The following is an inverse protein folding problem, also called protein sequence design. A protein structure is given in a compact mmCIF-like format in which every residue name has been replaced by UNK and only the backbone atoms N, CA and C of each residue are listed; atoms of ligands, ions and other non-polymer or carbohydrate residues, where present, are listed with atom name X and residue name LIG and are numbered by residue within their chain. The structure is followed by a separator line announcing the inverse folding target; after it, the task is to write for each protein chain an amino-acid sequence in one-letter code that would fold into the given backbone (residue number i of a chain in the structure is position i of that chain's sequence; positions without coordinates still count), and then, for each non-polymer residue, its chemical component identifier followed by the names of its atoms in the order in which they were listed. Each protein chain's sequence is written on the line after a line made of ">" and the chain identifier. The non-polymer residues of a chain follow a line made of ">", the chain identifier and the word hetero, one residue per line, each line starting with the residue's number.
data_IF_289443634960
#
_entry.id   IF_289443634960
#
_cell.length_a   1.000
_cell.length_b   1.000
_cell.length_c   1.000
_cell.angle_alpha   90.00
_cell.angle_beta   90.00
_cell.angle_gamma   90.00
#
_symmetry.space_group_name_H-M   'P 1'
#
loop_
_entity.id
_entity.type
_entity.pdbx_description
1 polymer ?
#
# COMPACT_ATOMS: atom_id res chain seq x y z
N UNK A 1 -7.86 30.20 3.47
CA UNK A 1 -8.08 29.82 4.79
C UNK A 1 -8.85 28.81 5.25
N UNK A 2 -10.12 29.28 4.55
CA UNK A 2 -11.71 27.98 5.10
C UNK A 2 -10.82 26.85 4.77
N UNK A 3 -10.59 26.47 3.64
CA UNK A 3 -10.22 25.07 2.99
C UNK A 3 -9.18 24.13 3.67
N UNK A 4 -8.35 25.46 4.49
CA UNK A 4 -7.31 24.43 5.10
C UNK A 4 -7.89 24.33 6.69
N UNK A 5 -8.29 24.95 7.06
CA UNK A 5 -9.36 24.79 8.69
C UNK A 5 -10.22 23.60 8.32
N UNK A 6 -10.69 23.28 7.36
CA UNK A 6 -11.92 21.95 6.77
C UNK A 6 -10.85 20.70 6.96
N UNK A 7 -9.39 20.95 6.08
CA UNK A 7 -8.70 19.86 5.79
C UNK A 7 -8.67 19.39 7.07
N UNK A 8 -7.62 20.12 7.82
CA UNK A 8 -7.16 20.15 9.27
C UNK A 8 -8.23 19.25 10.27
N UNK A 9 -9.50 20.05 9.93
CA UNK A 9 -10.73 19.87 11.11
C UNK A 9 -10.68 18.01 10.56
N UNK A 10 -10.69 17.88 9.50
CA UNK A 10 -11.83 16.44 8.81
C UNK A 10 -10.23 15.61 9.01
N UNK A 11 -9.18 15.80 8.97
CA UNK A 11 -7.87 15.56 8.91
C UNK A 11 -7.10 14.83 10.35
N UNK A 12 -6.97 15.62 10.81
CA UNK A 12 -6.39 16.18 12.26
C UNK A 12 -7.31 15.55 13.66
N UNK A 13 -8.59 16.00 13.69
CA UNK A 13 -8.96 15.64 14.72
C UNK A 13 -10.08 14.02 14.75
N UNK A 14 -9.80 13.07 13.89
CA UNK A 14 -9.78 12.21 13.97
C UNK A 14 -8.46 11.14 14.47
N UNK A 15 -7.63 11.81 14.10
CA UNK A 15 -6.51 11.19 14.27
C UNK A 15 -5.84 11.43 16.13
N UNK A 16 -6.37 12.73 16.64
CA UNK A 16 -6.16 13.56 18.00
C UNK A 16 -6.99 12.57 18.81
N UNK A 17 -8.24 12.29 18.31
CA UNK A 17 -9.40 11.40 19.39
C UNK A 17 -8.36 10.28 19.90
N UNK A 18 -8.05 9.59 18.44
CA UNK A 18 -7.35 8.17 18.86
C UNK A 18 -6.11 8.55 19.52
N UNK A 19 -5.55 9.44 18.88
CA UNK A 19 -4.23 9.67 20.15
C UNK A 19 -4.71 9.77 21.76
N UNK A 20 -5.51 10.40 21.58
CA UNK A 20 -6.72 10.48 23.38
C UNK A 20 -6.70 9.05 24.07
N UNK A 21 -7.54 8.47 23.17
CA UNK A 21 -7.59 7.04 23.42
C UNK A 21 -6.84 6.28 23.99
N UNK A 22 -5.24 6.26 22.97
CA UNK A 22 -4.48 5.56 23.21
C UNK A 22 -3.28 5.80 24.65
N UNK A 23 -4.15 7.13 25.69
CA UNK A 23 -3.26 7.76 26.26
C UNK A 23 -3.75 7.85 27.49
N UNK A 24 -5.07 6.72 27.47
CA UNK A 24 -6.13 6.77 28.38
C UNK A 24 -6.21 5.01 29.32
N UNK A 25 -6.17 4.83 30.34
CA UNK A 25 -6.54 3.74 30.89
C UNK A 25 -7.80 3.23 30.71
N UNK A 26 -8.83 3.87 30.35
CA UNK A 26 -10.03 3.02 29.41
C UNK A 26 -10.52 4.54 28.61
N UNK A 27 -11.61 4.58 27.70
CA UNK A 27 -11.74 4.96 26.71
C UNK A 27 -13.28 6.10 27.46
N UNK A 28 -12.79 7.81 27.38
CA UNK A 28 -13.59 8.34 28.15
C UNK A 28 -13.36 9.58 26.96
N UNK A 29 -14.45 11.11 27.12
CA UNK A 29 -14.44 11.49 26.70
C UNK A 29 -13.22 13.41 27.05
N UNK A 30 -12.34 13.60 25.83
CA UNK A 30 -11.77 14.77 25.85
C UNK A 30 -12.14 15.87 27.32
N UNK A 31 -11.13 15.91 28.62
CA UNK A 31 -12.08 16.58 29.26
C UNK A 31 -10.51 17.12 30.69
N UNK A 32 -10.10 17.99 31.28
CA UNK A 32 -9.29 17.99 32.55
C UNK A 32 -9.14 16.67 33.25
N UNK A 33 -10.17 16.38 33.93
CA UNK A 33 -9.94 15.02 34.51
C UNK A 33 -8.94 13.98 33.83
N UNK A 34 -9.16 13.55 32.34
CA UNK A 34 -9.05 12.67 31.63
C UNK A 34 -7.13 13.13 31.30
N UNK A 35 -6.90 13.99 31.18
CA UNK A 35 -5.11 14.51 31.12
C UNK A 35 -4.83 14.34 32.43
N UNK A 36 -5.26 14.18 33.52
CA UNK A 36 -4.51 13.94 34.55
C UNK A 36 -4.00 12.39 34.84
N UNK A 37 -5.20 11.27 34.15
CA UNK A 37 -5.08 9.75 33.93
C UNK A 37 -4.14 9.31 32.77
N UNK A 38 -3.27 10.15 32.04
CA UNK A 38 -2.68 10.00 30.92
C UNK A 38 -1.40 8.64 31.03
N UNK A 39 -1.44 7.60 30.55
CA UNK A 39 -0.25 6.81 30.60
C UNK A 39 0.13 6.14 29.29
N UNK A 40 0.92 5.33 29.63
CA UNK A 40 1.72 4.65 28.26
C UNK A 40 1.15 3.26 28.74
N UNK A 41 0.48 2.68 29.55
CA UNK A 41 0.13 0.93 29.41
C UNK A 41 -0.09 0.41 28.60
N UNK A 42 -0.98 1.28 27.36
CA UNK A 42 -1.85 0.64 26.68
C UNK A 42 -0.89 0.62 25.07
N UNK A 43 0.32 1.46 25.09
CA UNK A 43 1.20 1.43 24.20
C UNK A 43 2.21 0.31 24.66
N UNK A 44 2.76 0.20 25.87
CA UNK A 44 2.97 -1.44 26.65
C UNK A 44 2.67 -2.64 26.23
N UNK A 45 1.64 -2.59 26.13
CA UNK A 45 0.41 -4.05 26.09
C UNK A 45 0.31 -4.22 24.66
N UNK A 46 -0.11 -3.24 23.58
CA UNK A 46 0.42 -3.44 22.46
C UNK A 46 1.57 -3.98 22.06
N UNK A 47 3.04 -3.25 22.73
CA UNK A 47 4.00 -3.83 21.85
C UNK A 47 4.10 -5.12 22.39
N UNK A 48 3.35 -5.63 23.25
CA UNK A 48 3.79 -6.95 23.60
C UNK A 48 2.28 -8.08 23.28
N UNK A 49 1.39 -7.55 22.19
CA UNK A 49 0.43 -8.25 22.01
C UNK A 49 0.85 -9.36 20.89
N UNK A 50 0.34 -10.22 20.80
CA UNK A 50 0.86 -11.65 20.83
C UNK A 50 1.29 -11.20 18.85
N UNK A 51 2.60 -11.71 18.63
CA UNK A 51 3.43 -12.56 17.77
C UNK A 51 3.32 -10.70 16.52
N UNK A 52 3.13 -9.39 17.62
CA UNK A 52 3.07 -7.76 17.00
C UNK A 52 4.25 -7.80 16.16
N UNK A 53 5.39 -8.59 16.43
CA UNK A 53 6.82 -7.87 15.58
C UNK A 53 7.04 -8.57 13.92
N UNK A 54 6.00 -10.10 14.43
CA UNK A 54 5.84 -10.99 13.20
C UNK A 54 4.91 -9.85 12.18
N UNK A 55 3.50 -9.36 12.57
CA UNK A 55 2.54 -8.81 12.33
C UNK A 55 3.41 -7.24 11.32
N UNK A 56 3.92 -6.39 12.17
CA UNK A 56 4.75 -5.49 11.69
C UNK A 56 5.63 -6.00 10.85
N UNK A 57 6.59 -6.95 10.69
CA UNK A 57 7.72 -7.19 9.77
C UNK A 57 6.83 -7.96 8.49
N UNK A 58 5.97 -8.82 8.54
CA UNK A 58 4.89 -9.29 7.33
C UNK A 58 4.08 -8.72 6.67
N UNK A 59 3.68 -7.11 7.04
CA UNK A 59 2.84 -5.92 6.70
C UNK A 59 3.72 -5.22 5.87
N UNK A 60 5.37 -5.00 6.22
CA UNK A 60 6.29 -4.05 5.79
C UNK A 60 6.46 -4.88 4.71
N UNK A 61 6.99 -6.25 4.75
CA UNK A 61 7.22 -6.93 3.26
C UNK A 61 6.45 -7.50 2.42
N UNK A 62 4.93 -7.52 2.84
CA UNK A 62 3.88 -7.86 2.29
C UNK A 62 3.57 -6.11 1.01
N UNK A 63 3.63 -5.04 1.92
CA UNK A 63 3.90 -3.81 1.20
C UNK A 63 5.15 -3.51 0.11
N UNK A 64 6.26 -3.46 0.38
CA UNK A 64 7.49 -3.96 -0.30
C UNK A 64 7.34 -4.51 -1.46
N UNK A 65 6.69 -6.02 -1.35
CA UNK A 65 7.01 -7.02 -2.47
C UNK A 65 5.30 -6.27 -3.24
N UNK A 66 4.42 -6.25 -3.13
CA UNK A 66 3.26 -5.57 -3.97
C UNK A 66 3.54 -4.56 -4.66
N UNK A 67 4.30 -3.49 -3.88
CA UNK A 67 4.69 -2.05 -4.39
C UNK A 67 5.60 -2.31 -5.85
N UNK A 68 6.56 -3.57 -5.66
CA UNK A 68 7.72 -3.84 -6.47
C UNK A 68 6.82 -4.78 -7.56
N UNK A 69 6.33 -5.45 -7.07
CA UNK A 69 5.54 -6.15 -7.92
C UNK A 69 4.62 -5.37 -9.24
N UNK A 70 3.81 -4.72 -8.05
CA UNK A 70 2.77 -3.87 -8.92
C UNK A 70 3.18 -3.32 -10.24
N UNK A 71 4.04 -2.57 -9.60
CA UNK A 71 4.77 -1.60 -10.56
C UNK A 71 5.32 -1.89 -11.50
N UNK A 72 6.13 -2.94 -11.59
CA UNK A 72 7.22 -3.61 -12.79
C UNK A 72 6.07 -4.15 -13.57
N UNK A 73 4.77 -4.61 -12.64
CA UNK A 73 3.83 -5.19 -13.76
C UNK A 73 3.43 -4.39 -14.79
N UNK A 74 2.80 -3.13 -13.59
CA UNK A 74 2.35 -2.28 -14.92
C UNK A 74 3.08 -1.46 -15.38
N UNK A 75 4.12 -1.19 -15.38
CA UNK A 75 5.05 -0.42 -16.27
C UNK A 75 5.12 -0.98 -17.64
N UNK A 76 5.04 -2.43 -17.65
CA UNK A 76 5.55 -3.04 -18.45
C UNK A 76 4.46 -3.55 -19.44
N UNK A 77 3.07 -3.33 -18.29
CA UNK A 77 1.42 -3.81 -19.52
C UNK A 77 1.24 -1.92 -20.08
N UNK A 78 1.57 -1.09 -19.23
CA UNK A 78 1.66 0.43 -19.89
C UNK A 78 2.61 0.83 -20.93
N UNK A 79 3.66 -0.06 -20.89
CA UNK A 79 4.59 0.03 -21.97
C UNK A 79 3.91 -0.40 -23.30
N UNK A 80 3.65 -1.81 -23.18
CA UNK A 80 2.86 -2.00 -23.91
C UNK A 80 1.26 -1.50 -24.53
N UNK A 81 0.78 -1.05 -23.88
CA UNK A 81 -0.40 -0.23 -23.84
C UNK A 81 -0.30 1.15 -24.82
N UNK A 82 0.48 1.71 -24.60
CA UNK A 82 1.61 3.15 -25.22
C UNK A 82 1.93 3.09 -26.47
N UNK A 83 2.73 1.85 -26.35
CA UNK A 83 3.95 2.17 -27.89
C UNK A 83 3.95 0.76 -28.24
N UNK A 84 2.67 0.18 -28.28
CA UNK A 84 2.46 -1.02 -29.60
C UNK A 84 1.05 -1.07 -29.98
N UNK A 85 0.93 -1.63 -31.33
CA UNK A 85 -0.36 -1.81 -31.59
C UNK A 85 -0.95 -3.39 -31.55
N UNK A 86 -0.94 -4.05 -30.61
CA UNK A 86 -1.00 -5.50 -30.29
C UNK A 86 -2.76 -4.71 -30.39
N UNK A 87 -3.12 -6.45 -30.91
CA UNK A 87 -4.39 -6.92 -31.32
C UNK A 87 -4.81 -7.73 -29.93
N UNK A 88 -5.91 -6.73 -29.51
CA UNK A 88 -6.75 -7.32 -27.98
C UNK A 88 -5.95 -6.23 -26.97
N UNK A 89 -5.59 -5.29 -27.50
CA UNK A 89 -5.17 -4.44 -26.09
C UNK A 89 -6.33 -3.63 -25.32
N UNK A 90 -7.28 -4.05 -25.89
CA UNK A 90 -8.27 -3.44 -24.94
C UNK A 90 -8.75 -4.41 -23.76
N UNK A 91 -8.54 -5.69 -24.23
CA UNK A 91 -8.22 -7.11 -23.21
C UNK A 91 -7.27 -6.32 -21.60
N UNK A 92 -6.06 -5.90 -22.26
CA UNK A 92 -5.23 -5.65 -21.17
C UNK A 92 -5.35 -4.55 -20.55
N UNK A 93 -5.95 -3.51 -20.78
CA UNK A 93 -7.06 -2.41 -20.44
C UNK A 93 -8.07 -2.95 -19.47
N UNK A 94 -8.63 -3.91 -19.65
CA UNK A 94 -9.74 -4.52 -19.02
C UNK A 94 -9.54 -5.15 -17.97
N UNK A 95 -8.49 -6.14 -17.98
CA UNK A 95 -8.15 -6.68 -17.26
C UNK A 95 -6.96 -6.27 -15.98
N UNK A 96 -6.70 -5.01 -16.08
CA UNK A 96 -5.65 -3.99 -15.68
C UNK A 96 -6.94 -3.13 -14.47
N UNK A 97 -7.92 -2.80 -14.77
CA UNK A 97 -8.82 -2.06 -14.58
C UNK A 97 -9.91 -3.02 -13.70
N UNK A 98 -10.03 -4.05 -13.89
CA UNK A 98 -11.20 -4.93 -13.43
C UNK A 98 -11.25 -5.80 -11.72
N UNK A 99 -9.79 -5.59 -11.01
CA UNK A 99 -9.83 -5.72 -9.76
C UNK A 99 -10.43 -4.63 -9.16
N UNK A 100 -10.72 -3.28 -9.51
CA UNK A 100 -11.68 -2.07 -9.06
C UNK A 100 -13.37 -2.67 -8.82
N UNK A 101 -13.09 -3.44 -9.66
CA UNK A 101 -14.92 -3.62 -9.85
C UNK A 101 -15.36 -4.51 -7.85
N UNK A 102 -14.31 -5.16 -8.17
CA UNK A 102 -14.52 -6.41 -6.63
C UNK A 102 -14.09 -5.54 -5.67
N UNK A 103 -15.39 -5.69 -4.42
CA UNK A 103 -15.01 -4.88 -3.22
C UNK A 103 -13.54 -5.80 -2.36
N UNK A 104 -12.70 -5.60 -1.49
CA UNK A 104 -11.83 -6.05 -0.93
C UNK A 104 -11.70 -7.36 -0.74
N UNK A 105 -12.97 -7.41 0.44
CA UNK A 105 -13.64 -8.66 1.36
C UNK A 105 -14.04 -9.62 0.40
N UNK A 106 -14.33 -9.59 -0.79
CA UNK A 106 -15.38 -10.35 -1.74
C UNK A 106 -13.91 -10.99 -2.56
N UNK A 107 -13.02 -10.12 -3.17
CA UNK A 107 -11.80 -10.71 -3.46
C UNK A 107 -10.86 -11.40 -2.95
N UNK A 108 -10.73 -11.34 -1.60
CA UNK A 108 -10.08 -11.82 -0.34
C UNK A 108 -10.89 -13.30 -0.65
N UNK A 109 -12.43 -13.46 -0.61
CA UNK A 109 -12.76 -14.72 -0.54
C UNK A 109 -13.04 -15.49 -1.60
N UNK A 110 -12.44 -14.62 -3.08
CA UNK A 110 -12.81 -15.46 -4.37
C UNK A 110 -11.49 -16.36 -4.18
N UNK A 111 -10.16 -15.24 -3.78
CA UNK A 111 -8.53 -15.79 -4.13
C UNK A 111 -8.97 -17.31 -2.87
N UNK A 112 -8.84 -16.93 -2.08
CA UNK A 112 -9.06 -18.12 -0.71
C UNK A 112 -9.70 -19.56 -1.58
N UNK A 113 -11.08 -19.01 -2.08
CA UNK A 113 -11.84 -20.30 -2.47
C UNK A 113 -10.77 -21.07 -3.62
N UNK A 114 -10.39 -20.04 -4.79
CA UNK A 114 -9.85 -20.24 -5.92
C UNK A 114 -8.54 -21.33 -5.04
N UNK A 115 -7.73 -20.50 -4.25
CA UNK A 115 -6.08 -21.37 -4.35
C UNK A 115 -6.43 -22.69 -2.59
N UNK A 116 -8.36 -22.75 -2.21
CA UNK A 116 -8.03 -24.09 -1.82
C UNK A 116 -8.62 -25.13 -3.06
N UNK A 117 -8.94 -24.60 -4.01
CA UNK A 117 -9.21 -25.53 -4.90
C UNK A 117 -8.15 -26.05 -5.91
N UNK A 118 -6.98 -25.31 -6.26
CA UNK A 118 -6.21 -25.50 -7.16
C UNK A 118 -5.03 -26.06 -6.42
N UNK A 119 -4.36 -26.82 -6.58
CA UNK A 119 -3.19 -27.94 -5.75
C UNK A 119 -1.68 -26.53 -5.55
N UNK A 120 -1.57 -25.26 -5.65
CA UNK A 120 -0.87 -24.91 -5.39
C UNK A 120 -0.89 -24.19 -3.92
N UNK A 121 0.36 -24.64 -3.15
CA UNK A 121 -0.03 -24.93 -1.64
C UNK A 121 1.06 -22.99 -1.02
N UNK A 122 0.13 -22.26 -1.82
CA UNK A 122 0.10 -20.98 -1.18
C UNK A 122 -0.78 -20.42 0.06
N UNK A 123 -2.12 -21.09 0.07
CA UNK A 123 -2.57 -21.00 1.33
C UNK A 123 -1.90 -21.28 3.06
N UNK A 124 -2.33 -20.89 3.59
CA UNK A 124 -1.44 -20.13 5.00
C UNK A 124 -0.19 -19.92 4.82
N UNK A 125 0.38 -19.44 3.52
CA UNK A 125 1.73 -18.51 3.53
C UNK A 125 1.86 -16.83 3.13
N UNK A 126 2.41 -16.41 3.36
CA UNK A 126 2.50 -14.68 2.94
C UNK A 126 2.29 -14.39 1.12
N UNK A 127 2.44 -15.63 0.53
CA UNK A 127 2.59 -15.16 -1.16
C UNK A 127 0.90 -15.45 -1.19
N UNK A 128 -0.26 -16.20 -0.37
CA UNK A 128 -1.57 -15.67 -0.91
C UNK A 128 -2.25 -14.34 -0.62
N UNK A 129 -1.64 -13.50 0.46
CA UNK A 129 -1.31 -12.17 0.42
C UNK A 129 -0.88 -11.41 -0.43
N UNK A 130 0.41 -11.69 -0.78
CA UNK A 130 1.14 -10.75 -1.71
C UNK A 130 0.43 -11.12 -2.60
N UNK A 131 -0.04 -12.46 -3.44
CA UNK A 131 -0.93 -12.54 -5.21
C UNK A 131 -2.30 -11.72 -4.79
N UNK A 132 -2.58 -12.14 -3.80
CA UNK A 132 -3.90 -10.85 -3.90
C UNK A 132 -4.16 -9.30 -3.64
N UNK A 133 -2.98 -8.86 -3.03
CA UNK A 133 -2.51 -7.45 -2.99
C UNK A 133 -2.07 -7.20 -4.20
N UNK A 134 -1.20 -7.52 -5.03
CA UNK A 134 -0.73 -7.05 -6.43
C UNK A 134 -1.85 -7.14 -7.05
N UNK A 135 -3.06 -8.47 -6.89
CA UNK A 135 -3.87 -8.44 -8.10
C UNK A 135 -4.88 -7.04 -7.99
N UNK A 136 -5.37 -6.92 -6.28
CA UNK A 136 -5.78 -5.59 -6.35
C UNK A 136 -5.24 -4.36 -6.33
N UNK A 137 -4.07 -4.24 -6.58
CA UNK A 137 -3.65 -3.25 -6.64
C UNK A 137 -2.88 -2.88 -8.26
N UNK A 138 -2.91 -3.61 -8.80
CA UNK A 138 -2.87 -3.01 -10.29
C UNK A 138 -3.30 -1.80 -11.40
N UNK A 139 -4.77 -1.91 -10.75
CA UNK A 139 -5.39 -0.47 -11.24
C UNK A 139 -4.88 0.89 -11.15
N UNK A 140 -4.09 0.83 -10.02
CA UNK A 140 -3.42 2.06 -9.34
C UNK A 140 -1.79 2.09 -9.08
N UNK A 141 -1.20 0.61 -9.92
CA UNK A 141 0.57 0.96 -10.54
C UNK A 141 0.04 1.55 -12.15
N UNK A 142 -0.96 0.72 -12.58
CA UNK A 142 -1.14 1.27 -13.78
C UNK A 142 -1.61 2.91 -14.78
N UNK A 143 -2.43 3.28 -13.42
CA UNK A 143 -2.63 5.20 -13.32
C UNK A 143 -0.99 5.63 -13.58
N UNK A 144 -0.15 5.05 -12.47
CA UNK A 144 1.38 5.98 -12.39
C UNK A 144 1.79 5.92 -13.35
N UNK A 145 1.98 4.40 -13.93
CA UNK A 145 2.96 4.06 -14.86
C UNK A 145 2.65 4.39 -16.37
N UNK A 146 1.00 4.89 -16.40
CA UNK A 146 0.62 5.41 -17.82
C UNK A 146 0.88 7.01 -17.91
N UNK A 147 0.77 7.58 -16.87
CA UNK A 147 0.82 8.84 -16.66
C UNK A 147 2.40 9.19 -17.17
N UNK A 148 3.10 8.22 -16.30
CA UNK A 148 4.64 8.77 -16.95
C UNK A 148 5.14 8.08 -18.08
N UNK A 149 4.66 7.55 -18.72
CA UNK A 149 4.70 7.00 -20.43
C UNK A 149 4.36 7.97 -21.56
N UNK A 150 3.15 8.00 -21.13
CA UNK A 150 2.49 9.81 -21.87
C UNK A 150 3.14 10.65 -21.95
N UNK A 151 3.97 10.75 -20.85
CA UNK A 151 4.93 12.30 -21.24
C UNK A 151 6.29 11.85 -22.11
N UNK A 152 6.28 11.50 -21.88
CA UNK A 152 7.54 11.08 -23.08
C UNK A 152 7.54 10.70 -24.34
N UNK A 153 8.00 11.16 -25.41
CA UNK A 153 8.22 10.89 -26.86
C UNK A 153 8.31 10.08 -27.35
N UNK A 154 8.18 9.74 -28.72
CA UNK A 154 8.42 8.04 -28.80
C UNK A 154 9.49 8.05 -29.37
N UNK A 155 10.00 9.41 -30.08
CA UNK A 155 11.28 9.26 -30.78
C UNK A 155 12.80 9.49 -30.13
N UNK A 156 12.22 9.09 -28.20
CA UNK A 156 13.62 8.65 -27.85
C UNK A 156 13.57 7.51 -27.95
N UNK A 157 12.92 6.22 -28.12
CA UNK A 157 13.06 5.04 -28.15
C UNK A 157 13.29 4.52 -29.63
N UNK A 158 12.61 5.22 -30.38
CA UNK A 158 13.21 5.30 -32.14
C UNK A 158 14.21 5.39 -32.15
N UNK A 159 15.00 6.60 -31.65
CA UNK A 159 16.52 6.88 -31.90
C UNK A 159 17.35 6.21 -31.41
N UNK A 160 17.07 5.27 -30.01
CA UNK A 160 18.10 4.24 -29.05
C UNK A 160 17.38 2.85 -30.23
N UNK A 161 17.23 2.49 -30.52
CA UNK A 161 16.86 1.69 -31.79
C UNK A 161 17.55 1.63 -32.77
N UNK A 162 17.42 2.86 -33.76
CA UNK A 162 18.12 3.36 -34.15
C UNK A 162 19.81 3.09 -34.19
N UNK A 163 19.85 3.55 -33.20
CA UNK A 163 21.61 3.41 -32.44
C UNK A 163 21.71 2.15 -32.09
N UNK A 164 20.97 1.19 -32.86
CA UNK A 164 21.20 -0.58 -32.59
C UNK A 164 21.40 -0.67 -30.73
N UNK A 165 20.09 -0.15 -30.33
CA UNK A 165 19.73 -0.41 -28.69
C UNK A 165 19.09 -1.64 -28.97
N UNK A 166 19.11 -2.40 -27.60
CA UNK A 166 18.47 -3.42 -27.47
C UNK A 166 16.94 -3.18 -26.86
N UNK A 167 15.71 -3.58 -27.17
CA UNK A 167 14.41 -2.93 -26.26
C UNK A 167 14.51 -2.59 -24.67
N UNK A 168 15.51 -4.39 -24.32
CA UNK A 168 15.88 -4.10 -22.49
C UNK A 168 17.01 -2.90 -21.93
N UNK A 169 17.82 -2.81 -23.06
CA UNK A 169 18.13 -1.66 -22.89
C UNK A 169 17.96 -0.25 -23.38
N UNK A 170 16.64 0.05 -24.10
CA UNK A 170 16.38 1.22 -24.18
C UNK A 170 15.41 1.52 -22.65
N UNK A 171 14.74 0.49 -22.65
CA UNK A 171 13.92 0.58 -21.09
C UNK A 171 14.42 0.55 -20.27
N UNK A 172 15.76 0.19 -19.62
CA UNK A 172 16.21 0.33 -18.48
C UNK A 172 17.65 1.66 -18.55
N UNK A 173 18.20 1.84 -20.00
CA UNK A 173 18.50 3.39 -19.58
C UNK A 173 17.98 4.47 -20.39
N UNK A 174 17.24 4.43 -20.98
CA UNK A 174 15.92 5.35 -21.29
C UNK A 174 14.31 5.70 -20.89
N UNK A 175 14.08 4.54 -20.84
CA UNK A 175 12.50 4.69 -20.44
C UNK A 175 12.51 4.47 -19.00
N UNK A 176 13.05 3.57 -17.87
CA UNK A 176 12.89 3.62 -16.27
C UNK A 176 13.50 5.00 -16.16
N UNK A 177 14.69 5.18 -15.87
CA UNK A 177 15.12 6.59 -15.55
C UNK A 177 14.00 8.24 -15.61
N UNK A 178 13.44 8.10 -17.00
CA UNK A 178 12.50 9.37 -17.05
C UNK A 178 11.18 8.58 -16.67
N UNK A 179 10.50 7.42 -16.36
CA UNK A 179 9.28 6.96 -16.02
C UNK A 179 9.81 7.37 -14.17
N UNK A 180 10.88 7.18 -13.76
CA UNK A 180 10.73 6.79 -12.61
C UNK A 180 10.76 7.81 -11.13
N UNK A 181 10.19 9.20 -10.85
CA UNK A 181 8.97 9.85 -11.19
C UNK A 181 7.96 9.68 -10.34
N UNK A 182 7.14 9.48 -11.85
CA UNK A 182 5.57 8.34 -11.84
C UNK A 182 5.59 7.52 -11.22
N UNK A 183 6.95 6.26 -11.22
CA UNK A 183 6.87 4.75 -10.77
C UNK A 183 7.27 4.98 -9.47
N UNK A 184 8.03 6.08 -8.89
CA UNK A 184 8.59 5.73 -7.54
C UNK A 184 7.22 6.44 -6.73
N UNK A 185 6.36 7.15 -7.43
CA UNK A 185 5.29 7.74 -6.73
C UNK A 185 4.16 6.67 -6.80
N UNK A 186 3.96 6.16 -8.02
CA UNK A 186 3.48 4.74 -7.76
C UNK A 186 3.45 4.40 -6.73
N UNK A 187 5.25 3.29 -7.08
CA UNK A 187 5.44 2.37 -5.60
C UNK A 187 4.91 3.26 -4.13
N UNK A 188 5.41 4.04 -3.80
CA UNK A 188 4.73 4.66 -2.64
C UNK A 188 3.74 4.67 -2.03
N UNK A 189 2.29 4.93 -3.10
CA UNK A 189 0.51 4.95 -3.22
C UNK A 189 0.73 3.59 -2.81
N UNK A 190 0.98 2.35 -3.64
CA UNK A 190 0.91 0.82 -3.64
C UNK A 190 1.21 0.41 -2.26
N UNK A 191 2.49 0.72 -1.70
CA UNK A 191 2.93 0.14 -0.45
C UNK A 191 2.00 0.28 0.73
N UNK A 192 1.68 2.23 0.92
CA UNK A 192 1.22 2.32 1.73
C UNK A 192 -0.83 1.72 1.99
N UNK A 193 -1.09 1.80 0.67
CA UNK A 193 -2.35 0.82 0.41
C UNK A 193 -1.97 -0.43 1.25
N UNK A 194 -1.26 -1.39 0.48
CA UNK A 194 -0.95 -3.05 0.95
C UNK A 194 -0.61 -2.56 2.71
N UNK A 195 0.05 -1.79 3.11
CA UNK A 195 0.60 -2.02 4.65
C UNK A 195 -0.55 -2.29 5.37
N UNK A 196 -1.56 -1.22 5.10
CA UNK A 196 -3.03 -0.84 5.71
C UNK A 196 -3.86 -1.90 5.64
N UNK A 197 -4.12 -2.78 4.59
CA UNK A 197 -4.72 -3.60 4.11
C UNK A 197 -5.72 -4.57 5.26
N UNK A 198 -6.73 -4.60 5.15
CA UNK A 198 -7.75 -5.31 6.15
C UNK A 198 -8.68 -6.41 5.27
N UNK A 199 -9.11 -6.19 4.54
CA UNK A 199 -10.61 -6.39 3.93
C UNK A 199 -10.01 -8.04 3.32
N UNK A 200 -9.37 -8.15 2.56
CA UNK A 200 -9.01 -9.63 2.33
C UNK A 200 -8.09 -9.97 3.23
N UNK A 201 -7.10 -9.29 3.96
CA UNK A 201 -6.06 -9.73 4.99
C UNK A 201 -6.97 -10.47 5.90
N UNK A 202 -7.96 -10.14 6.62
CA UNK A 202 -8.69 -10.64 7.67
C UNK A 202 -9.14 -12.55 6.80
N UNK A 203 -9.33 -12.49 5.89
CA UNK A 203 -10.00 -13.41 5.37
C UNK A 203 -8.76 -14.53 4.83
N UNK A 204 -7.31 -14.05 4.71
CA UNK A 204 -6.48 -14.82 4.07
C UNK A 204 -5.37 -15.06 5.25
N UNK A 205 -5.21 -14.23 6.12
CA UNK A 205 -3.99 -14.58 7.17
C UNK A 205 -3.93 -16.03 7.65
N UNK A 206 -3.07 -16.80 8.63
CA UNK A 206 -2.99 -17.67 9.15
C UNK A 206 -2.45 -17.38 10.48
N UNK A 207 -2.09 -18.12 11.37
CA UNK A 207 -1.49 -17.79 12.40
C UNK A 207 -0.03 -17.96 12.57
N UNK A 208 0.43 -17.86 11.17
CA UNK A 208 2.00 -18.22 10.67
C UNK A 208 2.09 -16.77 10.55
N UNK A 209 0.97 -16.19 9.48
CA UNK A 209 1.55 -14.92 8.85
C UNK A 209 0.72 -13.54 9.33
N UNK A 210 0.73 -13.27 10.17
CA UNK A 210 0.29 -12.52 11.15
C UNK A 210 0.45 -11.07 10.55
N UNK A 211 -0.71 -10.49 10.52
CA UNK A 211 -0.41 -8.63 9.86
C UNK A 211 -0.83 -7.69 10.79
N UNK A 212 -0.75 -6.67 10.60
CA UNK A 212 -1.06 -5.39 11.83
C UNK A 212 -2.50 -5.40 11.74
N UNK A 213 -3.28 -4.69 10.43
CA UNK A 213 -4.08 -4.82 10.31
C UNK A 213 -5.06 -5.94 10.72
N UNK A 214 -4.92 -7.35 10.73
CA UNK A 214 -5.71 -7.82 11.25
C UNK A 214 -5.49 -8.14 12.83
N UNK A 215 -4.31 -7.64 13.30
CA UNK A 215 -3.88 -7.27 14.72
C UNK A 215 -4.76 -6.13 15.72
N UNK A 216 -4.77 -5.31 14.81
CA UNK A 216 -5.78 -4.21 15.20
C UNK A 216 -6.86 -4.63 15.16
N UNK A 217 -7.71 -5.48 13.89
CA UNK A 217 -9.06 -5.68 14.24
C UNK A 217 -9.01 -6.56 15.29
N UNK A 218 -8.48 -7.65 15.53
CA UNK A 218 -8.50 -8.35 16.94
C UNK A 218 -8.45 -8.01 18.33
N UNK A 219 -7.63 -7.01 18.55
CA UNK A 219 -7.91 -5.85 19.83
C UNK A 219 -9.22 -5.26 19.57
N UNK A 220 -10.11 -4.87 18.42
CA UNK A 220 -11.19 -4.48 18.54
C UNK A 220 -12.02 -5.51 19.38
N UNK A 221 -12.22 -6.61 18.71
CA UNK A 221 -12.96 -8.08 18.95
C UNK A 221 -12.67 -8.04 20.18
N UNK A 222 -11.66 -8.17 21.06
CA UNK A 222 -11.48 -8.23 22.41
C UNK A 222 -11.44 -7.24 23.27
N UNK A 223 -12.39 -6.15 22.95
CA UNK A 223 -12.82 -4.79 23.62
C UNK A 223 -11.27 -4.00 24.22
N UNK A 224 -10.33 -4.54 23.60
CA UNK A 224 -9.08 -3.98 23.63
C UNK A 224 -8.76 -2.20 23.11
N UNK A 225 -10.10 -0.94 23.35
CA UNK A 225 -9.74 -0.54 22.75
C UNK A 225 -8.44 0.62 22.50
N UNK A 226 -8.12 0.78 23.95
CA UNK A 226 -6.94 1.49 24.13
C UNK A 226 -5.67 0.96 23.44
N UNK A 227 -5.24 -0.17 23.68
CA UNK A 227 -4.52 -1.00 23.20
C UNK A 227 -4.55 -0.91 21.28
N UNK A 228 -5.98 -0.90 21.17
CA UNK A 228 -5.96 -0.57 19.21
C UNK A 228 -5.71 0.67 18.94
N UNK A 229 -6.10 1.04 19.92
CA UNK A 229 -5.79 3.27 19.35
C UNK A 229 -4.20 3.26 19.43
N UNK A 230 -3.67 2.66 20.88
CA UNK A 230 -2.04 2.97 20.90
C UNK A 230 -1.45 1.88 19.95
N UNK A 231 -1.32 0.95 19.14
CA UNK A 231 -0.91 0.31 17.91
C UNK A 231 -1.68 0.86 16.88
N UNK A 232 -2.63 1.52 16.71
CA UNK A 232 -3.31 2.40 15.37
C UNK A 232 -2.33 3.91 15.45
N UNK A 233 -1.88 4.20 16.38
CA UNK A 233 -1.17 5.56 16.65
C UNK A 233 -0.13 5.28 16.07
N UNK A 234 0.71 4.03 16.66
CA UNK A 234 2.29 3.43 16.33
C UNK A 234 2.33 3.22 14.42
N UNK A 235 1.20 2.87 14.19
CA UNK A 235 1.80 2.05 13.06
C UNK A 235 1.43 3.64 11.78
N UNK A 236 0.30 4.00 11.90
CA UNK A 236 0.50 5.27 11.39
C UNK A 236 1.77 6.46 11.48
N UNK A 237 2.33 6.42 12.30
CA UNK A 237 3.68 6.95 13.17
C UNK A 237 4.84 6.37 12.44
N UNK A 238 4.94 4.87 12.06
CA UNK A 238 5.82 4.12 11.21
C UNK A 238 5.34 4.29 9.43
N UNK A 239 4.03 4.39 9.22
CA UNK A 239 3.73 4.70 7.55
C UNK A 239 3.71 6.48 7.18
N UNK A 240 3.23 7.09 8.41
CA UNK A 240 3.80 8.44 8.09
C UNK A 240 5.34 8.73 7.92
N UNK A 241 6.38 8.20 8.91
CA UNK A 241 7.75 8.11 8.87
C UNK A 241 8.22 7.76 7.76
N UNK A 242 7.93 6.79 6.84
CA UNK A 242 8.20 6.26 5.69
C UNK A 242 7.81 7.26 4.41
N UNK A 243 6.64 7.48 4.86
CA UNK A 243 6.18 8.54 3.66
C UNK A 243 6.91 9.43 3.31
N UNK A 244 7.63 10.17 4.69
CA UNK A 244 8.05 11.63 5.10
C UNK A 244 9.26 11.30 4.24
N UNK A 245 10.09 10.32 4.69
CA UNK A 245 11.41 9.65 4.43
C UNK A 245 11.61 9.46 3.01
N UNK A 246 10.15 8.63 2.14
CA UNK A 246 10.29 9.33 0.97
C UNK A 246 10.00 10.37 -0.05
N UNK A 247 9.68 10.85 0.39
CA UNK A 247 9.28 12.68 0.27
C UNK A 247 10.86 13.02 -0.01
N UNK A 248 11.04 13.33 1.15
CA UNK A 248 12.24 13.89 1.37
C UNK A 248 13.78 13.56 0.30
N UNK A 249 13.40 12.33 0.34
CA UNK A 249 14.39 11.16 -0.69
C UNK A 249 13.97 11.80 -2.33
N UNK A 250 12.76 11.68 -2.20
CA UNK A 250 12.49 12.17 -3.81
C UNK A 250 12.44 13.93 -4.39
N UNK A 251 12.41 14.71 -3.29
CA UNK A 251 12.39 16.13 -3.30
C UNK A 251 14.06 16.32 -3.63
N UNK A 252 14.97 15.57 -3.01
CA UNK A 252 16.67 15.65 -3.07
C UNK A 252 17.21 15.45 -4.56
N UNK A 253 16.43 14.06 -5.06
CA UNK A 253 16.98 13.99 -6.32
C UNK A 253 16.00 14.04 -7.89
N UNK A 254 15.38 15.00 -7.26
CA UNK A 254 14.72 15.96 -8.39
C UNK A 254 13.86 14.69 -9.12
N UNK A 255 13.21 14.39 -8.57
CA UNK A 255 11.80 13.02 -8.77
C UNK A 255 10.84 13.62 -8.72
N UNK A 256 10.47 15.00 -8.63
CA UNK A 256 9.33 15.85 -8.27
C UNK A 256 8.97 16.01 -10.28
N UNK A 257 8.03 15.95 -10.37
CA UNK A 257 7.89 16.32 -12.16
C UNK A 257 7.17 18.18 -12.08
N UNK A 258 8.04 19.16 -12.11
CA UNK A 258 7.82 20.24 -11.89
C UNK A 258 6.23 20.60 -12.93
#
# INVERSE_FOLDING_TARGET
>A
AVLLIYFAVVLVLPFLIILWASLLPFYMQPSLEGLSKFTLKNYYAALHFAKITDAIRNSILLGLGSASFVMTLTLLASWLLVRTRLRGRWLLDLLTTLPLLFPGIVMGLAILRFYLFVPIPVYGTLWILLIAFVTRYIPYGIRYTHSGLLQLHKELEEAAYAAGASWSNCMRRIILPLVTPSFLGGWIFVFLLSAKELSMSVLLVSPQTPVVSVAIFELWENAQVGELAALGVLWTAILVSIAVAYYLFARRYGVQQT
#
